data_IF_565465424478
#
_entry.id   IF_565465424478
#
_cell.length_a   1.000
_cell.length_b   1.000
_cell.length_c   1.000
_cell.angle_alpha   90.00
_cell.angle_beta   90.00
_cell.angle_gamma   90.00
#
_symmetry.space_group_name_H-M   'P 1'
#
loop_
_entity.id
_entity.type
_entity.pdbx_description
1 polymer ?
#
# COMPACT_ATOMS: atom_id res chain seq x y z
N UNK A 1 19.51 -2.31 16.01
CA UNK A 1 19.15 -3.36 14.83
C UNK A 1 17.33 -3.44 14.62
N UNK A 2 17.07 -2.62 13.70
CA UNK A 2 15.56 -2.26 13.16
C UNK A 2 15.61 -3.59 13.23
N UNK A 3 14.47 -4.25 13.44
CA UNK A 3 13.87 -5.12 12.63
C UNK A 3 12.74 -5.02 11.57
N UNK A 4 12.96 -5.49 10.65
CA UNK A 4 12.42 -4.72 9.20
C UNK A 4 10.39 -4.99 10.01
N UNK A 5 10.54 -3.62 9.75
CA UNK A 5 8.77 -3.44 10.11
C UNK A 5 8.05 -3.79 8.99
N UNK A 6 8.78 -4.30 7.85
CA UNK A 6 7.68 -4.84 6.83
C UNK A 6 7.56 -6.58 6.37
N UNK A 7 8.02 -7.45 7.24
CA UNK A 7 8.21 -8.59 7.16
C UNK A 7 7.12 -8.77 8.56
N UNK A 8 6.55 -7.92 9.16
CA UNK A 8 6.04 -8.40 10.42
C UNK A 8 4.61 -9.08 10.30
N UNK A 9 4.87 -10.10 10.51
CA UNK A 9 3.03 -10.77 10.63
C UNK A 9 2.42 -10.28 11.18
N UNK A 10 0.73 -9.68 11.52
CA UNK A 10 -0.03 -9.30 11.96
C UNK A 10 0.02 -10.22 12.92
N UNK A 11 0.67 -9.36 14.15
CA UNK A 11 0.85 -10.08 15.87
C UNK A 11 -0.69 -9.69 16.14
N UNK A 12 -1.96 -11.11 15.78
CA UNK A 12 -3.10 -10.44 16.72
C UNK A 12 -2.72 -10.97 18.20
N UNK A 13 -2.47 -10.15 19.24
CA UNK A 13 -2.32 -10.29 20.18
C UNK A 13 -3.81 -9.73 21.33
N UNK A 14 -3.79 -11.36 21.80
CA UNK A 14 -5.42 -11.27 22.76
C UNK A 14 -6.72 -10.88 22.42
N UNK A 15 -7.08 -10.52 21.63
CA UNK A 15 -8.46 -9.87 21.54
C UNK A 15 -9.48 -10.58 20.83
N UNK A 16 -9.56 -11.56 20.57
CA UNK A 16 -9.91 -12.69 19.98
C UNK A 16 -9.49 -12.84 18.66
N UNK A 17 -10.54 -13.77 17.70
CA UNK A 17 -9.86 -13.57 16.69
C UNK A 17 -10.49 -12.82 15.55
N UNK A 18 -9.26 -12.17 14.48
CA UNK A 18 -9.49 -11.17 13.55
C UNK A 18 -10.84 -11.25 12.47
N UNK A 19 -11.57 -10.09 12.39
CA UNK A 19 -12.80 -10.51 11.30
C UNK A 19 -11.66 -10.72 10.26
N UNK A 20 -12.13 -11.72 9.30
CA UNK A 20 -12.43 -11.84 7.70
C UNK A 20 -12.49 -10.76 6.86
N UNK A 21 -11.49 -10.86 5.84
CA UNK A 21 -12.23 -9.93 4.81
C UNK A 21 -13.24 -10.73 3.85
N UNK A 22 -14.43 -10.23 3.62
CA UNK A 22 -15.69 -10.70 2.49
C UNK A 22 -15.55 -11.26 1.44
N UNK A 23 -15.87 -11.98 1.19
CA UNK A 23 -16.57 -12.83 0.31
C UNK A 23 -16.59 -11.43 -0.97
N UNK A 24 -16.37 -11.01 -2.21
CA UNK A 24 -16.62 -10.05 -2.81
C UNK A 24 -17.65 -10.56 -3.62
N UNK A 25 -18.76 -10.02 -3.32
CA UNK A 25 -20.04 -9.97 -4.29
C UNK A 25 -20.04 -9.13 -5.40
N UNK A 26 -19.24 -9.66 -6.75
CA UNK A 26 -18.67 -8.75 -7.54
C UNK A 26 -20.87 -8.30 -8.37
N UNK A 27 -21.48 -9.45 -8.53
CA UNK A 27 -22.71 -9.29 -9.07
C UNK A 27 -23.31 -8.31 -8.85
N UNK A 28 -23.50 -7.69 -7.30
CA UNK A 28 -23.72 -6.97 -6.52
C UNK A 28 -23.85 -5.10 -7.26
N UNK A 29 -22.44 -5.31 -7.77
CA UNK A 29 -22.17 -4.16 -8.96
C UNK A 29 -22.05 -4.24 -10.24
N UNK A 30 -22.70 -5.22 -10.44
CA UNK A 30 -22.83 -5.80 -12.17
C UNK A 30 -21.67 -6.15 -13.07
N UNK A 31 -20.65 -6.97 -12.19
CA UNK A 31 -19.17 -7.02 -13.11
C UNK A 31 -18.83 -8.36 -12.47
N UNK A 32 -17.69 -9.05 -12.88
CA UNK A 32 -16.93 -10.47 -12.98
C UNK A 32 -15.65 -10.12 -12.03
N UNK A 33 -15.78 -11.13 -11.27
CA UNK A 33 -14.15 -11.25 -10.94
C UNK A 33 -13.36 -11.12 -11.53
N UNK A 34 -12.40 -10.95 -11.25
CA UNK A 34 -11.09 -11.50 -12.24
C UNK A 34 -10.53 -13.14 -12.20
N UNK A 35 -9.88 -13.43 -12.98
CA UNK A 35 -10.02 -14.66 -13.41
C UNK A 35 -8.44 -14.93 -13.77
N UNK A 36 -7.92 -15.70 -12.94
CA UNK A 36 -6.27 -16.10 -12.75
C UNK A 36 -5.79 -16.65 -14.42
N UNK A 37 -4.89 -16.57 -14.64
CA UNK A 37 -3.97 -17.14 -15.84
C UNK A 37 -3.51 -18.26 -15.52
N UNK A 38 -3.46 -19.49 -15.62
CA UNK A 38 -2.74 -20.73 -15.25
C UNK A 38 -1.55 -21.07 -16.54
N UNK A 39 -0.59 -21.61 -15.80
CA UNK A 39 0.36 -22.13 -17.10
C UNK A 39 1.17 -20.86 -17.98
N UNK A 40 1.28 -20.19 -17.29
CA UNK A 40 2.68 -19.07 -17.67
C UNK A 40 3.91 -18.46 -16.86
N UNK A 41 4.45 -20.02 -16.70
CA UNK A 41 5.01 -19.71 -15.41
C UNK A 41 6.96 -20.82 -16.03
N UNK A 42 7.92 -20.38 -16.55
CA UNK A 42 8.81 -20.91 -16.91
C UNK A 42 10.00 -20.73 -16.06
N UNK A 43 10.02 -20.04 -14.93
CA UNK A 43 10.69 -20.28 -13.99
C UNK A 43 11.37 -18.84 -13.22
N UNK A 44 11.90 -18.94 -12.46
CA UNK A 44 11.78 -17.42 -11.41
C UNK A 44 12.86 -16.81 -12.09
N UNK A 45 13.75 -17.32 -13.56
CA UNK A 45 15.06 -16.37 -14.04
C UNK A 45 14.86 -16.09 -15.96
N UNK A 46 13.08 -16.74 -15.96
CA UNK A 46 12.43 -16.46 -17.29
C UNK A 46 11.95 -14.95 -17.13
N UNK A 47 11.55 -14.09 -18.72
CA UNK A 47 11.04 -12.93 -18.62
C UNK A 47 9.56 -13.47 -18.02
N UNK A 48 9.14 -12.05 -17.76
CA UNK A 48 8.09 -11.96 -17.51
C UNK A 48 6.86 -12.30 -18.37
N UNK A 49 5.63 -12.46 -18.04
CA UNK A 49 4.68 -12.76 -19.14
C UNK A 49 4.19 -11.17 -19.49
N UNK A 50 3.74 -11.23 -21.50
CA UNK A 50 3.00 -9.97 -21.13
C UNK A 50 2.14 -9.49 -20.50
N UNK A 51 1.76 -8.07 -20.30
CA UNK A 51 0.40 -7.61 -19.69
C UNK A 51 0.03 -6.36 -20.13
N UNK A 52 -0.76 -5.92 -20.21
CA UNK A 52 -1.26 -4.59 -20.33
C UNK A 52 -1.12 -3.78 -19.26
N UNK A 53 -0.97 -3.86 -18.22
CA UNK A 53 -0.97 -3.49 -17.09
C UNK A 53 0.09 -4.45 -15.63
N UNK A 54 0.66 -3.52 -15.39
CA UNK A 54 1.05 -4.23 -14.62
C UNK A 54 0.71 -3.34 -12.79
N UNK A 55 0.53 -4.15 -11.79
CA UNK A 55 0.17 -3.79 -10.21
C UNK A 55 0.89 -3.90 -9.33
N UNK A 56 1.76 -3.20 -8.50
CA UNK A 56 2.77 -3.45 -7.45
C UNK A 56 2.63 -3.05 -6.30
N UNK A 57 2.80 -3.99 -5.41
CA UNK A 57 2.64 -3.73 -3.98
C UNK A 57 3.85 -4.52 -3.13
N UNK A 58 4.18 -4.32 -1.88
CA UNK A 58 5.17 -4.47 -0.88
C UNK A 58 4.59 -5.30 -0.19
N UNK A 59 4.23 -4.83 1.10
CA UNK A 59 3.94 -5.54 2.38
C UNK A 59 2.94 -6.49 2.28
N UNK A 60 3.42 -7.71 3.49
CA UNK A 60 2.37 -8.54 3.64
C UNK A 60 1.19 -8.63 3.43
N UNK A 61 0.50 -7.55 4.12
CA UNK A 61 -0.87 -7.08 4.80
C UNK A 61 -1.50 -6.44 3.27
N UNK A 62 -0.89 -5.60 2.14
CA UNK A 62 -1.18 -5.20 1.25
C UNK A 62 -1.38 -6.37 0.32
N UNK A 63 -0.08 -6.89 0.48
CA UNK A 63 -0.44 -8.45 -1.09
C UNK A 63 -1.64 -9.18 -0.20
N UNK A 64 -2.09 -9.76 0.61
CA UNK A 64 -2.75 -10.78 1.15
C UNK A 64 -3.96 -9.85 0.43
N UNK A 65 -4.49 -8.83 0.95
CA UNK A 65 -5.24 -7.52 0.43
C UNK A 65 -5.82 -8.10 -0.75
N UNK A 66 -4.44 -7.61 -1.56
CA UNK A 66 -4.36 -7.63 -3.19
C UNK A 66 -4.55 -8.92 -4.00
N UNK A 67 -4.11 -10.38 -3.00
CA UNK A 67 -4.49 -11.54 -3.82
C UNK A 67 -5.99 -12.05 -3.28
N UNK A 68 -6.55 -11.02 -2.39
CA UNK A 68 -8.37 -11.58 -2.21
C UNK A 68 -8.89 -11.32 -3.23
N UNK A 69 -8.66 -9.59 -3.15
CA UNK A 69 -9.16 -8.87 -4.29
C UNK A 69 -9.24 -9.35 -5.62
N UNK A 70 -7.90 -10.10 -6.53
CA UNK A 70 -7.95 -10.10 -7.33
C UNK A 70 -7.71 -11.56 -7.98
N UNK A 71 -7.03 -12.39 -6.54
CA UNK A 71 -7.16 -14.29 -7.40
C UNK A 71 -8.13 -14.79 -6.45
N UNK A 72 -8.41 -14.48 -5.24
CA UNK A 72 -9.34 -15.27 -4.32
C UNK A 72 -11.00 -14.33 -3.88
N UNK A 73 -11.23 -13.90 -4.58
CA UNK A 73 -12.15 -12.87 -4.09
C UNK A 73 -13.50 -14.07 -3.13
N UNK A 74 -13.28 -15.03 -4.41
CA UNK A 74 -14.81 -16.09 -3.65
C UNK A 74 -14.19 -16.24 -2.64
N UNK A 75 -13.17 -16.43 -1.92
CA UNK A 75 -12.99 -17.01 0.06
C UNK A 75 -13.20 -16.12 0.96
N UNK A 76 -12.90 -16.19 1.97
CA UNK A 76 -12.72 -15.75 3.15
C UNK A 76 -11.03 -15.81 3.64
N UNK A 77 -11.00 -14.24 3.88
CA UNK A 77 -9.16 -14.12 4.24
C UNK A 77 -9.58 -13.65 5.68
N UNK A 78 -8.57 -14.08 6.27
CA UNK A 78 -8.30 -13.93 7.62
C UNK A 78 -6.77 -13.46 7.62
N UNK A 79 -6.07 -12.25 8.37
CA UNK A 79 -4.42 -11.41 8.21
C UNK A 79 -3.65 -12.62 8.63
N UNK A 80 -3.77 -13.80 9.64
CA UNK A 80 -2.40 -14.85 9.58
C UNK A 80 -3.22 -16.09 8.32
N UNK A 81 -3.69 -15.81 7.10
CA UNK A 81 -3.98 -16.96 6.88
C UNK A 81 -3.16 -16.51 5.51
N UNK A 82 -1.89 -17.86 4.92
CA UNK A 82 -1.12 -17.94 4.12
C UNK A 82 -0.83 -18.75 3.68
N UNK A 83 -1.56 -19.54 3.18
CA UNK A 83 -1.97 -20.69 2.32
C UNK A 83 -2.21 -20.00 1.20
N UNK A 84 -2.69 -18.94 0.47
CA UNK A 84 -2.57 -18.37 -0.58
C UNK A 84 -0.95 -17.99 -1.22
N UNK A 85 0.19 -17.95 -0.57
CA UNK A 85 1.40 -17.43 -1.11
C UNK A 85 2.05 -18.59 -2.01
N UNK A 86 1.31 -19.82 -1.61
CA UNK A 86 1.94 -20.96 -2.46
C UNK A 86 1.33 -20.94 -3.97
N UNK A 87 0.93 -19.91 -4.24
CA UNK A 87 -0.23 -20.11 -5.62
C UNK A 87 0.59 -18.62 -6.30
N UNK A 88 1.48 -17.95 -6.48
CA UNK A 88 2.42 -17.18 -6.75
C UNK A 88 3.66 -17.39 -7.40
N UNK A 89 4.39 -17.00 -8.45
CA UNK A 89 5.01 -17.16 -8.68
C UNK A 89 6.21 -16.66 -8.53
N UNK A 90 7.85 -17.26 -8.14
CA UNK A 90 9.51 -16.21 -7.92
C UNK A 90 9.82 -15.52 -9.19
N UNK A 91 10.48 -14.71 -9.08
CA UNK A 91 10.81 -13.68 -9.82
C UNK A 91 12.36 -12.96 -9.40
N UNK A 92 13.37 -13.45 -9.82
CA UNK A 92 14.95 -13.18 -9.75
C UNK A 92 15.94 -13.47 -11.06
N UNK A 93 15.10 -12.74 -11.83
CA UNK A 93 16.02 -12.18 -13.56
C UNK A 93 16.66 -11.52 -13.34
N UNK A 94 17.94 -11.40 -13.33
CA UNK A 94 18.77 -10.11 -13.73
C UNK A 94 18.62 -9.66 -12.59
N UNK A 95 18.91 -10.17 -11.16
CA UNK A 95 19.45 -9.66 -9.46
C UNK A 95 20.47 -9.28 -9.76
N UNK A 96 21.37 -8.06 -9.42
CA UNK A 96 22.31 -7.55 -8.84
C UNK A 96 23.00 -8.49 -7.96
N UNK A 97 24.57 -8.66 -8.04
CA UNK A 97 25.33 -9.70 -7.08
C UNK A 97 25.32 -8.29 -6.28
N UNK A 98 24.94 -9.21 -4.90
CA UNK A 98 25.11 -8.29 -3.70
C UNK A 98 23.97 -7.84 -2.85
N UNK A 99 22.73 -8.45 -3.86
CA UNK A 99 21.23 -7.90 -3.06
C UNK A 99 21.01 -8.78 -2.51
N UNK A 100 20.58 -7.69 -0.92
CA UNK A 100 20.05 -8.23 0.24
C UNK A 100 18.35 -8.31 0.16
N UNK A 101 17.63 -9.71 1.07
CA UNK A 101 16.33 -9.41 0.72
C UNK A 101 16.42 -10.51 1.92
N UNK A 102 14.63 -9.42 2.08
CA UNK A 102 14.87 -9.97 3.72
C UNK A 102 14.00 -11.74 3.42
N UNK A 103 14.76 -12.43 2.48
CA UNK A 103 14.54 -13.55 2.92
C UNK A 103 15.35 -14.51 2.45
N UNK A 104 15.70 -15.27 3.41
CA UNK A 104 17.35 -15.76 3.73
C UNK A 104 17.40 -16.93 2.72
N UNK A 105 16.68 -17.23 2.00
CA UNK A 105 17.20 -18.69 0.78
C UNK A 105 17.40 -17.75 -0.07
N UNK A 106 17.17 -17.21 -0.79
CA UNK A 106 17.51 -16.39 -2.84
C UNK A 106 17.28 -15.38 -2.37
N UNK A 107 17.80 -14.31 -2.73
CA UNK A 107 17.25 -12.79 -3.48
C UNK A 107 16.18 -13.47 -4.46
N UNK A 108 15.40 -12.25 -4.36
CA UNK A 108 13.96 -12.19 -5.37
C UNK A 108 14.19 -10.78 -5.46
N UNK A 109 13.48 -10.51 -6.84
CA UNK A 109 12.73 -8.92 -6.85
C UNK A 109 11.16 -9.28 -6.41
N UNK A 110 10.78 -10.04 -6.21
CA UNK A 110 9.70 -10.55 -5.68
C UNK A 110 8.97 -11.52 -6.14
N UNK A 111 7.50 -11.21 -6.29
CA UNK A 111 6.46 -12.94 -6.39
C UNK A 111 5.43 -12.23 -7.43
N UNK A 112 4.91 -13.17 -8.48
CA UNK A 112 3.92 -12.37 -9.36
C UNK A 112 2.99 -13.20 -9.66
N UNK A 113 1.54 -12.81 -9.99
CA UNK A 113 0.30 -13.56 -10.87
C UNK A 113 0.17 -12.78 -12.04
N UNK A 114 -0.60 -13.70 -13.24
CA UNK A 114 -1.35 -12.59 -14.20
C UNK A 114 -2.34 -12.86 -13.95
N UNK A 115 -3.67 -12.47 -14.11
CA UNK A 115 -4.89 -12.53 -14.16
C UNK A 115 -5.20 -11.31 -15.51
N UNK A 116 -6.48 -12.27 -15.65
CA UNK A 116 -7.49 -11.39 -16.96
C UNK A 116 -8.91 -10.43 -16.29
N UNK A 117 -9.10 -9.68 -16.69
CA UNK A 117 -10.26 -8.87 -16.01
C UNK A 117 -10.80 -7.96 -17.22
N UNK A 118 -12.15 -7.70 -17.18
CA UNK A 118 -13.00 -6.90 -18.35
C UNK A 118 -13.17 -5.37 -17.69
N UNK A 119 -12.96 -4.83 -18.78
CA UNK A 119 -13.19 -3.36 -18.25
C UNK A 119 -15.06 -3.35 -18.41
N UNK A 120 -14.94 -1.74 -18.16
CA UNK A 120 -16.51 -1.57 -18.33
C UNK A 120 -17.04 -1.15 -19.96
N UNK A 121 -15.35 -1.21 -20.76
CA UNK A 121 -16.11 -1.39 -22.16
C UNK A 121 -15.83 -2.85 -22.80
N UNK A 122 -15.74 -3.32 -21.84
CA UNK A 122 -16.40 -4.70 -22.14
C UNK A 122 -14.76 -5.59 -23.14
N UNK A 123 -14.01 -4.65 -22.82
CA UNK A 123 -12.11 -4.92 -23.67
C UNK A 123 -11.95 -6.02 -21.76
N UNK A 124 -11.75 -7.33 -22.35
CA UNK A 124 -10.52 -7.87 -21.66
C UNK A 124 -8.60 -7.07 -21.75
N UNK A 125 -8.44 -7.00 -20.17
CA UNK A 125 -7.26 -6.81 -20.35
C UNK A 125 -6.40 -7.59 -19.46
N UNK A 126 -4.79 -7.78 -19.75
CA UNK A 126 -3.77 -8.84 -19.00
C UNK A 126 -3.73 -7.59 -17.79
N UNK A 127 -3.43 -8.31 -16.26
CA UNK A 127 -3.00 -7.99 -15.06
C UNK A 127 -1.77 -8.24 -14.77
N UNK A 128 -0.37 -8.35 -14.72
CA UNK A 128 0.66 -8.38 -13.95
C UNK A 128 0.51 -8.32 -12.57
N UNK A 129 0.10 -9.39 -11.20
CA UNK A 129 0.36 -8.39 -10.14
C UNK A 129 1.61 -8.95 -9.47
N UNK A 130 2.25 -7.69 -8.75
CA UNK A 130 3.69 -7.92 -8.93
C UNK A 130 3.84 -7.83 -6.97
N UNK A 131 4.16 -8.36 -6.04
CA UNK A 131 4.82 -8.42 -5.25
C UNK A 131 6.24 -7.98 -4.60
N UNK A 132 6.92 -6.80 -4.98
CA UNK A 132 7.82 -6.36 -4.84
C UNK A 132 8.81 -6.85 -3.41
N UNK A 133 10.23 -7.21 -3.30
CA UNK A 133 10.81 -7.57 -1.97
C UNK A 133 12.14 -5.77 -2.27
N UNK A 134 11.82 -5.30 -3.48
CA UNK A 134 13.03 -4.20 -3.18
C UNK A 134 12.35 -3.04 -2.55
N UNK A 135 12.81 -2.14 -1.70
CA UNK A 135 12.47 -0.84 -1.45
C UNK A 135 13.42 0.32 -0.59
N UNK A 136 12.97 1.55 -1.21
CA UNK A 136 14.07 2.62 -0.67
C UNK A 136 14.63 2.92 0.56
N UNK A 137 13.94 2.17 1.51
CA UNK A 137 14.73 1.82 2.77
C UNK A 137 16.20 0.78 3.21
N UNK A 138 16.01 -0.31 2.08
CA UNK A 138 16.83 -1.38 2.12
C UNK A 138 18.06 -1.42 1.01
N UNK A 139 19.00 -2.29 1.18
CA UNK A 139 19.69 -2.62 -0.40
C UNK A 139 18.60 -3.58 -1.00
N UNK A 140 18.89 -3.15 -2.63
CA UNK A 140 20.07 -2.15 -3.31
C UNK A 140 19.09 -0.62 -3.44
N UNK A 141 18.37 -0.59 -2.53
CA UNK A 141 17.66 1.36 -2.26
C UNK A 141 17.32 1.79 -3.56
N UNK A 142 17.16 2.99 -4.20
CA UNK A 142 16.69 3.47 -5.31
C UNK A 142 16.84 3.00 -6.52
N UNK A 143 18.50 2.47 -6.42
CA UNK A 143 18.82 1.53 -8.20
C UNK A 143 18.15 0.40 -8.31
N UNK A 144 17.41 -0.72 -7.12
CA UNK A 144 17.29 -1.50 -7.33
C UNK A 144 15.52 -1.39 -7.59
N UNK A 145 15.00 -0.43 -7.09
CA UNK A 145 13.81 -0.23 -7.51
C UNK A 145 13.49 0.60 -8.99
N UNK A 146 14.77 1.54 -9.04
CA UNK A 146 14.66 1.88 -10.66
C UNK A 146 14.58 0.89 -11.95
N UNK A 147 15.91 -0.02 -11.49
CA UNK A 147 16.12 -1.50 -12.05
C UNK A 147 14.53 -2.16 -12.53
N UNK A 148 14.11 -2.70 -10.92
CA UNK A 148 12.75 -3.72 -11.21
C UNK A 148 11.62 -2.77 -12.07
N UNK A 149 11.51 -1.85 -11.53
CA UNK A 149 10.71 -1.07 -12.02
C UNK A 149 10.96 -1.08 -14.08
N UNK A 150 11.94 -0.43 -14.71
CA UNK A 150 12.39 -0.74 -15.95
C UNK A 150 12.19 -1.76 -16.22
N UNK A 151 12.51 -3.21 -15.69
CA UNK A 151 12.63 -4.40 -16.07
C UNK A 151 11.23 -5.32 -16.23
N UNK A 152 9.47 -4.68 -15.09
CA UNK A 152 8.59 -4.44 -15.06
C UNK A 152 8.18 -3.96 -16.44
N UNK A 153 8.14 -3.11 -16.49
CA UNK A 153 7.73 -2.36 -18.42
C UNK A 153 8.32 -2.96 -18.97
N UNK A 154 9.78 -3.09 -19.83
CA UNK A 154 10.94 -3.66 -20.40
C UNK A 154 10.14 -5.24 -21.05
N UNK A 155 10.05 -5.89 -19.81
CA UNK A 155 9.34 -7.32 -20.70
C UNK A 155 8.16 -7.47 -20.57
N UNK A 156 7.38 -7.11 -19.48
CA UNK A 156 5.65 -7.01 -20.09
C UNK A 156 5.03 -6.32 -20.96
N UNK A 157 6.03 -5.10 -21.65
CA UNK A 157 5.45 -4.14 -22.35
C UNK A 157 4.20 -3.24 -21.96
N UNK A 158 4.02 -3.59 -20.50
CA UNK A 158 2.43 -2.59 -20.30
C UNK A 158 2.73 -1.23 -20.98
N UNK A 159 1.29 -0.56 -21.12
CA UNK A 159 0.80 0.82 -21.38
C UNK A 159 0.81 1.48 -19.67
N UNK A 160 0.87 0.75 -18.69
CA UNK A 160 0.09 1.44 -17.38
C UNK A 160 1.14 0.08 -16.34
N UNK A 161 1.62 1.24 -15.77
CA UNK A 161 2.35 0.77 -14.12
C UNK A 161 1.42 1.43 -13.06
N UNK A 162 1.10 0.86 -11.92
CA UNK A 162 -0.33 0.99 -11.17
C UNK A 162 0.53 0.69 -9.89
N UNK A 163 0.82 1.47 -9.15
CA UNK A 163 1.51 1.04 -7.22
C UNK A 163 0.22 1.12 -6.64
N UNK A 164 -0.03 0.17 -5.71
CA UNK A 164 -1.07 -0.10 -4.48
C UNK A 164 -0.22 -0.01 -3.10
N UNK A 165 -0.71 0.47 -2.53
CA UNK A 165 -0.50 0.16 -0.84
C UNK A 165 -0.59 1.02 0.25
N UNK A 166 -0.25 0.85 1.54
CA UNK A 166 -0.34 1.98 2.24
C UNK A 166 0.31 2.97 2.43
N UNK A 167 0.02 4.09 2.79
CA UNK A 167 0.26 5.46 3.32
C UNK A 167 -0.06 6.13 4.80
N UNK A 168 0.74 7.15 5.13
CA UNK A 168 0.42 8.07 6.12
C UNK A 168 -0.42 8.76 5.59
N UNK A 169 -1.44 9.36 6.49
CA UNK A 169 -2.20 10.31 6.13
C UNK A 169 -1.15 12.15 6.27
N UNK A 170 -1.72 12.83 5.01
CA UNK A 170 -1.31 14.07 5.21
C UNK A 170 -1.84 15.54 5.65
N UNK A 171 -3.31 14.79 6.02
CA UNK A 171 -4.50 15.85 6.98
C UNK A 171 -5.06 15.23 7.99
N UNK A 172 -5.74 16.34 8.67
CA UNK A 172 -6.57 15.70 10.00
C UNK A 172 -7.73 15.18 9.67
N UNK A 173 -8.40 15.61 7.85
CA UNK A 173 -9.67 15.47 7.81
C UNK A 173 -9.49 13.49 7.05
N UNK A 174 -8.45 13.14 6.72
CA UNK A 174 -8.20 11.59 6.47
C UNK A 174 -8.55 10.79 7.48
N UNK A 175 -9.56 9.57 6.99
CA UNK A 175 -10.07 8.95 7.89
C UNK A 175 -9.23 7.92 7.60
N UNK A 176 -8.54 6.92 8.57
CA UNK A 176 -8.75 5.53 8.78
C UNK A 176 -9.30 4.58 7.12
N UNK A 177 -8.48 4.27 6.34
CA UNK A 177 -9.21 3.55 5.25
C UNK A 177 -9.50 4.44 4.08
N UNK A 178 -9.46 5.59 4.42
CA UNK A 178 -10.20 6.40 3.15
C UNK A 178 -7.84 6.09 2.13
N UNK A 179 -8.58 5.63 0.36
CA UNK A 179 -8.19 5.93 -0.76
C UNK A 179 -7.89 6.75 -1.49
N UNK A 180 -6.34 7.48 -1.20
CA UNK A 180 -6.33 8.25 -2.33
C UNK A 180 -5.37 7.91 -3.41
N UNK A 181 -5.85 8.47 -4.76
CA UNK A 181 -5.41 8.06 -6.00
C UNK A 181 -5.14 9.01 -6.23
N UNK A 182 -3.57 9.25 -6.77
CA UNK A 182 -3.34 10.25 -7.64
C UNK A 182 -2.19 9.92 -8.62
N UNK A 183 -1.70 10.99 -9.59
CA UNK A 183 -0.86 10.51 -10.66
C UNK A 183 0.27 11.53 -10.57
N UNK A 184 1.19 12.25 -9.50
CA UNK A 184 1.87 12.88 -9.14
C UNK A 184 2.22 12.37 -8.36
N UNK A 185 3.82 12.85 -8.14
CA UNK A 185 4.66 12.44 -6.71
C UNK A 185 5.99 13.67 -6.63
N UNK A 186 6.61 13.43 -5.18
CA UNK A 186 7.28 13.94 -5.18
C UNK A 186 8.66 13.17 -4.35
N UNK A 187 10.19 13.14 -4.43
CA UNK A 187 11.15 12.27 -3.90
C UNK A 187 11.86 13.75 -2.99
N UNK A 188 11.67 12.56 -1.85
CA UNK A 188 12.53 13.89 -0.86
C UNK A 188 13.44 12.54 0.21
N UNK A 189 14.54 12.63 -0.07
CA UNK A 189 15.52 11.20 0.50
C UNK A 189 16.70 12.05 1.05
N UNK A 190 16.91 11.21 2.44
CA UNK A 190 17.89 11.38 3.56
C UNK A 190 19.29 10.47 3.19
N UNK A 191 19.01 9.00 2.84
CA UNK A 191 19.85 8.39 3.31
C UNK A 191 20.72 8.59 1.98
N UNK A 192 22.41 8.38 2.43
CA UNK A 192 23.21 8.53 1.70
C UNK A 192 23.30 7.53 0.36
N UNK A 193 23.19 6.59 0.96
CA UNK A 193 22.62 5.55 -0.42
C UNK A 193 22.14 5.90 -1.44
N UNK A 194 21.07 6.38 -1.65
CA UNK A 194 19.69 7.06 -2.12
C UNK A 194 19.94 8.51 -3.25
N UNK A 195 20.92 9.24 -1.81
CA UNK A 195 20.90 10.53 -2.28
C UNK A 195 21.84 10.87 -3.44
N UNK A 196 22.88 9.45 -3.89
CA UNK A 196 23.66 9.08 -5.34
C UNK A 196 22.81 9.24 -6.38
N UNK A 197 21.63 8.39 -6.27
CA UNK A 197 20.77 8.51 -7.26
C UNK A 197 20.29 9.46 -8.52
N UNK A 198 20.74 10.60 -7.90
CA UNK A 198 20.15 12.19 -8.28
C UNK A 198 18.86 12.19 -8.06
N UNK A 199 17.79 11.41 -7.95
CA UNK A 199 16.36 11.26 -7.62
C UNK A 199 15.58 11.96 -6.75
N UNK A 200 16.86 12.57 -5.91
CA UNK A 200 16.25 13.26 -5.05
C UNK A 200 15.92 15.28 -4.93
N UNK A 201 14.80 14.97 -5.25
CA UNK A 201 13.87 16.69 -5.01
C UNK A 201 13.20 16.20 -7.04
N UNK A 202 13.39 15.53 -7.14
CA UNK A 202 12.42 15.42 -8.33
C UNK A 202 11.24 15.10 -8.19
N UNK A 203 10.21 15.39 -8.87
CA UNK A 203 8.92 15.35 -9.13
C UNK A 203 8.10 14.57 -10.51
N UNK A 204 6.91 13.96 -10.15
CA UNK A 204 6.58 13.07 -11.63
C UNK A 204 5.53 13.67 -11.48
N UNK A 205 4.82 13.82 -12.68
CA UNK A 205 3.44 13.96 -13.29
C UNK A 205 2.88 12.92 -14.67
N UNK A 206 1.96 12.00 -14.20
CA UNK A 206 1.23 11.31 -15.11
C UNK A 206 0.38 11.99 -15.91
N UNK A 207 -0.03 11.61 -17.15
CA UNK A 207 -0.62 12.22 -17.89
C UNK A 207 -1.92 11.96 -18.43
N UNK A 208 -2.11 10.72 -17.55
CA UNK A 208 -3.88 10.36 -17.80
C UNK A 208 -3.89 9.92 -16.71
N UNK A 209 -5.42 10.54 -16.12
CA UNK A 209 -5.83 10.30 -14.86
C UNK A 209 -6.93 9.13 -14.61
N UNK A 210 -7.53 8.29 -13.94
CA UNK A 210 -8.68 7.46 -14.19
C UNK A 210 -9.47 8.20 -13.52
N UNK A 211 -10.93 8.56 -14.36
CA UNK A 211 -12.06 8.60 -13.51
C UNK A 211 -13.29 7.56 -13.81
N UNK A 212 -13.65 6.89 -12.37
CA UNK A 212 -15.09 6.40 -12.69
C UNK A 212 -16.19 6.79 -12.11
N UNK A 213 -17.25 6.82 -12.15
CA UNK A 213 -18.53 6.03 -11.48
C UNK A 213 -18.57 5.33 -10.92
N UNK A 214 -17.75 3.85 -10.86
CA UNK A 214 -17.94 2.98 -10.07
C UNK A 214 -17.10 3.09 -8.89
N UNK A 215 -16.15 4.15 -8.71
CA UNK A 215 -15.73 4.74 -7.10
C UNK A 215 -16.65 4.67 -6.37
N UNK A 216 -17.61 5.06 -6.52
CA UNK A 216 -18.86 5.94 -5.31
C UNK A 216 -19.25 4.43 -5.07
N UNK A 217 -19.36 3.36 -6.56
CA UNK A 217 -20.07 2.38 -6.37
C UNK A 217 -19.44 1.02 -5.44
N UNK A 218 -18.13 0.85 -5.60
CA UNK A 218 -17.16 -0.05 -4.78
C UNK A 218 -17.06 0.75 -3.32
N UNK A 219 -17.13 1.87 -3.25
CA UNK A 219 -16.92 2.73 -1.76
C UNK A 219 -18.32 1.89 -0.73
N UNK A 220 -19.44 2.09 -1.82
CA UNK A 220 -20.95 1.95 -0.80
C UNK A 220 -21.03 0.82 -0.63
N UNK A 221 -20.84 -0.08 -1.45
CA UNK A 221 -21.12 -1.86 -1.60
C UNK A 221 -20.25 -2.60 -1.20
N UNK A 222 -18.93 -2.50 -1.23
CA UNK A 222 -18.09 -3.15 -1.11
C UNK A 222 -17.05 -3.15 -0.28
N UNK A 223 -16.49 -1.92 -0.13
CA UNK A 223 -15.05 -1.41 1.11
C UNK A 223 -15.81 -1.99 2.23
N UNK A 224 -14.84 -2.13 3.34
CA UNK A 224 -14.88 -3.22 4.57
C UNK A 224 -14.78 -1.53 5.45
N UNK A 225 -15.97 -2.73 6.45
CA UNK A 225 -16.23 -1.24 7.43
C UNK A 225 -15.00 -0.96 8.39
N UNK A 226 -14.49 -0.28 8.49
CA UNK A 226 -13.77 0.26 9.77
C UNK A 226 -14.18 0.31 11.15
N UNK A 227 -15.58 0.70 11.29
CA UNK A 227 -15.90 0.52 12.13
C UNK A 227 -16.09 -0.54 13.25
N UNK A 228 -16.44 -1.72 12.12
CA UNK A 228 -16.37 -2.63 13.01
C UNK A 228 -15.08 -3.71 13.58
N UNK A 229 -13.68 -2.95 13.34
CA UNK A 229 -12.42 -3.19 13.52
C UNK A 229 -11.85 -2.28 14.88
N UNK A 230 -12.35 -0.85 14.65
CA UNK A 230 -11.66 0.54 15.48
C UNK A 230 -12.33 0.77 16.37
N UNK A 231 -12.06 -0.27 17.60
CA UNK A 231 -13.07 0.25 18.83
C UNK A 231 -12.23 0.38 20.29
N UNK A 232 -13.14 0.93 20.63
CA UNK A 232 -12.47 1.49 21.98
C UNK A 232 -11.39 0.31 22.95
N UNK A 233 -11.86 -0.68 23.11
CA UNK A 233 -11.24 -1.97 23.53
C UNK A 233 -9.70 -2.08 22.66
N UNK A 234 -9.80 -1.63 21.24
CA UNK A 234 -9.01 -2.34 20.66
C UNK A 234 -7.96 -1.43 20.85
N UNK A 235 -8.14 0.01 20.69
CA UNK A 235 -7.35 0.94 20.89
C UNK A 235 -6.73 1.20 22.39
N UNK A 236 -7.71 1.25 23.16
CA UNK A 236 -7.04 0.63 24.22
C UNK A 236 -5.99 -0.63 24.41
N UNK A 237 -6.09 -1.24 24.41
CA UNK A 237 -5.02 -2.56 24.00
C UNK A 237 -3.97 -1.84 23.72
N UNK A 238 -3.98 -1.61 22.29
CA UNK A 238 -3.00 -0.86 21.51
C UNK A 238 -2.01 0.13 22.68
N UNK A 239 -2.40 1.51 23.07
CA UNK A 239 -2.31 2.49 23.82
C UNK A 239 -1.94 1.72 25.24
N UNK A 240 -1.81 0.39 25.82
CA UNK A 240 -1.46 -0.19 26.81
C UNK A 240 -0.10 -1.03 26.87
N UNK A 241 -0.04 -1.51 25.43
CA UNK A 241 1.18 -1.98 24.94
C UNK A 241 2.05 -1.11 24.65
N UNK A 242 1.90 -0.08 23.83
CA UNK A 242 2.69 1.07 23.84
C UNK A 242 3.70 2.09 25.01
N UNK A 243 2.65 2.08 26.09
CA UNK A 243 2.79 2.41 27.31
C UNK A 243 3.91 1.56 27.85
N UNK A 244 3.64 0.47 27.95
CA UNK A 244 4.91 -1.12 28.01
C UNK A 244 6.09 -0.97 27.11
N UNK A 245 6.24 -0.46 25.75
CA UNK A 245 7.30 -0.14 24.89
C UNK A 245 7.81 1.15 25.21
N UNK A 246 7.45 2.09 25.35
CA UNK A 246 7.86 3.25 25.61
C UNK A 246 7.45 4.65 27.20
N UNK A 247 8.34 4.49 28.12
CA UNK A 247 8.37 4.67 28.98
C UNK A 247 7.76 6.31 28.75
N UNK A 248 7.41 7.11 27.98
CA UNK A 248 7.34 8.55 27.29
C UNK A 248 6.06 8.46 27.34
N UNK A 249 5.27 7.30 26.64
CA UNK A 249 3.94 7.05 26.33
C UNK A 249 2.97 7.11 27.78
N UNK A 250 3.93 6.88 29.36
CA UNK A 250 3.33 6.79 30.30
C UNK A 250 2.55 8.26 30.86
N UNK A 251 3.14 9.31 30.30
CA UNK A 251 2.73 10.55 30.70
C UNK A 251 1.59 10.93 29.93
N UNK A 252 1.00 10.37 28.86
CA UNK A 252 -0.04 10.36 28.11
C UNK A 252 -1.63 9.51 28.60
N UNK A 253 -2.46 10.02 27.97
CA UNK A 253 -3.50 9.23 27.53
C UNK A 253 -4.10 8.81 26.49
N UNK A 254 -5.09 7.64 26.23
CA UNK A 254 -5.53 7.30 24.69
C UNK A 254 -5.85 8.62 24.07
N UNK A 255 -6.46 9.21 25.08
CA UNK A 255 -7.33 10.87 23.83
C UNK A 255 -6.25 11.65 23.09
N UNK A 256 -5.19 11.17 24.25
CA UNK A 256 -4.04 11.99 23.59
C UNK A 256 -3.38 11.78 22.05
N UNK A 257 -3.75 10.58 21.85
CA UNK A 257 -3.61 9.95 20.34
C UNK A 257 -4.03 9.61 19.12
N UNK A 258 -5.65 9.72 20.01
CA UNK A 258 -6.94 9.35 19.15
C UNK A 258 -7.63 10.80 18.52
N UNK A 259 -6.67 10.94 17.36
CA UNK A 259 -7.63 11.85 16.73
C UNK A 259 -8.95 12.00 16.16
N UNK A 260 -9.90 12.68 15.37
CA UNK A 260 -11.20 12.38 14.88
C UNK A 260 -10.91 11.48 13.93
N UNK A 261 -10.12 10.92 12.99
CA UNK A 261 -10.10 10.00 11.98
C UNK A 261 -9.86 8.50 12.39
N UNK A 262 -9.59 8.44 13.94
CA UNK A 262 -9.53 7.39 14.75
C UNK A 262 -10.41 6.75 15.96
N UNK A 263 -10.99 8.13 16.24
CA UNK A 263 -11.97 8.15 17.38
C UNK A 263 -12.93 7.15 17.17
N UNK A 264 -13.51 6.48 17.31
CA UNK A 264 -14.40 5.08 16.97
C UNK A 264 -16.36 5.71 17.18
N UNK A 265 -16.09 6.90 17.59
CA UNK A 265 -17.31 7.64 17.75
C UNK A 265 -17.50 8.40 16.52
N UNK A 266 -16.76 9.00 15.57
CA UNK A 266 -16.32 9.92 14.61
C UNK A 266 -15.68 9.38 13.66
N UNK A 267 -15.65 7.95 13.38
CA UNK A 267 -15.07 7.16 12.21
C UNK A 267 -16.12 7.25 11.53
N UNK A 268 -15.59 7.46 9.72
CA UNK A 268 -17.02 7.36 9.00
C UNK A 268 -16.22 6.61 8.11
N UNK A 269 -17.28 6.04 7.27
CA UNK A 269 -16.88 5.10 6.20
C UNK A 269 -16.13 5.68 5.46
N UNK A 270 -14.45 4.72 5.38
CA UNK A 270 -13.79 5.02 4.48
C UNK A 270 -14.61 5.37 2.93
N UNK A 271 -13.65 6.81 2.34
CA UNK A 271 -14.20 7.10 0.89
C UNK A 271 -12.66 6.76 -0.19
N UNK A 272 -13.21 6.99 -1.36
CA UNK A 272 -11.68 6.93 -2.37
C UNK A 272 -11.81 8.87 -2.62
N UNK A 273 -10.52 9.08 -2.23
CA UNK A 273 -10.19 10.30 -2.83
C UNK A 273 -9.53 10.54 -4.33
N UNK A 274 -10.32 11.13 -5.15
CA UNK A 274 -9.14 11.23 -6.35
C UNK A 274 -8.39 12.47 -6.07
N UNK A 275 -7.49 12.45 -6.76
CA UNK A 275 -6.27 13.58 -6.15
C UNK A 275 -5.46 13.69 -7.59
N UNK A 276 -5.92 13.76 -8.61
CA UNK A 276 -5.16 13.85 -10.03
C UNK A 276 -4.41 15.43 -9.86
N UNK A 277 -3.27 14.89 -10.16
CA UNK A 277 -2.37 16.36 -10.46
C UNK A 277 -1.62 16.25 -8.91
N UNK A 278 -2.19 16.36 -7.70
CA UNK A 278 -1.48 16.64 -6.12
C UNK A 278 -0.35 15.66 -6.02
N UNK A 279 0.29 16.00 -5.82
CA UNK A 279 1.92 15.28 -5.70
C UNK A 279 1.56 13.89 -4.46
N UNK A 280 1.95 13.04 -4.07
CA UNK A 280 2.57 12.21 -2.78
C UNK A 280 3.92 12.51 -2.64
N UNK A 281 4.21 12.50 -1.20
CA UNK A 281 5.71 12.41 -1.07
C UNK A 281 6.12 11.09 -1.04
N UNK A 282 6.92 10.79 -1.48
CA UNK A 282 8.29 9.69 -0.94
C UNK A 282 9.02 10.00 -0.69
N UNK A 283 9.39 8.56 0.32
CA UNK A 283 10.63 9.00 1.05
C UNK A 283 11.68 7.60 1.28
N UNK A 284 13.01 7.82 1.83
CA UNK A 284 13.23 6.96 2.35
C UNK A 284 13.79 6.92 3.56
N UNK A 285 12.87 7.39 4.74
CA UNK A 285 12.60 7.62 6.23
C UNK A 285 11.08 7.25 6.33
N UNK A 286 10.81 7.18 7.47
CA UNK A 286 9.70 7.04 8.53
C UNK A 286 9.10 8.32 8.63
N UNK A 287 8.34 9.07 7.44
CA UNK A 287 7.98 10.85 7.68
C UNK A 287 6.98 11.03 8.65
N UNK A 288 7.39 11.45 9.93
CA UNK A 288 6.05 11.82 11.29
C UNK A 288 4.96 12.93 10.48
N UNK A 289 4.57 13.12 9.85
CA UNK A 289 3.75 13.95 9.79
C UNK A 289 3.35 15.29 10.35
N UNK A 290 3.65 16.39 10.35
CA UNK A 290 2.80 17.12 11.39
C UNK A 290 2.18 18.69 10.69
N UNK A 291 1.39 19.11 10.85
CA UNK A 291 0.91 20.43 10.75
C UNK A 291 0.95 21.13 8.82
N UNK A 292 1.21 21.99 8.53
CA UNK A 292 0.49 22.34 7.37
C UNK A 292 1.54 22.02 6.15
N UNK A 293 2.96 21.59 6.12
CA UNK A 293 3.87 20.89 5.59
C UNK A 293 3.42 19.33 5.00
N UNK A 294 2.53 18.53 6.25
CA UNK A 294 2.28 17.54 5.65
C UNK A 294 1.02 17.96 4.56
N UNK A 295 0.61 18.84 4.66
CA UNK A 295 -0.93 18.91 3.61
C UNK A 295 -0.49 19.10 2.21
N UNK A 296 0.51 19.66 2.43
CA UNK A 296 0.95 20.00 0.86
C UNK A 296 0.91 18.45 -0.30
N UNK A 297 1.15 17.83 0.53
CA UNK A 297 1.03 16.50 -0.18
C UNK A 297 -0.62 15.59 -0.36
N UNK A 298 -0.56 14.58 -1.35
CA UNK A 298 -1.88 13.96 -1.05
C UNK A 298 -1.79 12.32 0.06
N UNK A 299 -1.19 12.10 0.16
CA UNK A 299 -0.21 11.32 1.30
C UNK A 299 1.50 11.59 1.26
N UNK A 300 1.79 10.80 2.33
CA UNK A 300 3.26 10.09 2.54
C UNK A 300 2.95 8.52 2.35
N UNK A 301 4.49 7.95 1.74
CA UNK A 301 4.85 6.64 1.72
C UNK A 301 6.29 6.87 0.64
N UNK A 302 6.60 5.71 0.79
CA UNK A 302 8.29 5.11 0.77
C UNK A 302 8.78 4.67 -0.86
N UNK A 303 8.00 4.93 -1.76
CA UNK A 303 8.45 4.09 -2.99
C UNK A 303 7.72 4.57 -4.62
N UNK A 304 6.67 5.07 -4.48
CA UNK A 304 5.68 5.48 -5.67
C UNK A 304 6.46 6.69 -6.43
N UNK A 305 7.29 7.83 -6.20
CA UNK A 305 7.48 8.66 -7.02
C UNK A 305 8.85 7.89 -7.95
N UNK A 306 9.47 7.28 -7.14
CA UNK A 306 10.68 6.67 -7.95
C UNK A 306 10.30 5.48 -8.95
N UNK A 307 9.14 4.81 -9.09
CA UNK A 307 8.02 3.69 -10.28
C UNK A 307 7.58 5.16 -11.00
N UNK A 308 7.07 6.29 -10.92
CA UNK A 308 6.23 7.06 -11.41
C UNK A 308 7.54 7.78 -11.98
N UNK A 309 8.99 7.81 -11.85
CA UNK A 309 10.06 8.58 -12.26
C UNK A 309 10.46 7.48 -13.82
N UNK A 310 10.59 6.16 -13.27
CA UNK A 310 11.46 5.36 -14.16
C UNK A 310 10.19 5.40 -15.67
N UNK A 311 8.65 5.26 -15.06
CA UNK A 311 7.83 4.85 -16.61
C UNK A 311 7.74 6.27 -17.06
N UNK A 312 7.54 7.64 -16.72
CA UNK A 312 7.79 8.79 -17.10
C UNK A 312 8.98 8.80 -18.15
N UNK A 313 9.74 7.92 -17.62
CA UNK A 313 11.18 8.07 -18.60
C UNK A 313 11.31 6.94 -19.91
N UNK A 314 10.30 6.19 -19.65
CA UNK A 314 9.86 5.09 -20.47
C UNK A 314 8.70 5.15 -21.11
N UNK A 315 8.12 6.03 -20.92
CA UNK A 315 6.61 6.83 -21.55
C UNK A 315 5.62 5.77 -21.20
N UNK A 316 6.02 5.13 -20.26
CA UNK A 316 4.66 4.45 -19.59
C UNK A 316 3.67 5.44 -19.07
N UNK A 317 2.02 5.22 -18.66
CA UNK A 317 1.47 5.63 -17.86
C UNK A 317 1.59 5.01 -16.66
N UNK A 318 1.54 5.73 -15.70
CA UNK A 318 1.22 5.54 -14.19
C UNK A 318 0.25 6.30 -13.41
N UNK A 319 0.15 5.37 -12.32
CA UNK A 319 -0.68 5.95 -11.04
C UNK A 319 -1.00 5.13 -9.70
N UNK A 320 -1.17 5.85 -8.40
CA UNK A 320 -1.04 5.04 -7.05
C UNK A 320 -2.23 5.27 -6.95
N UNK A 321 -2.34 4.45 -5.78
CA UNK A 321 -3.37 3.94 -4.90
C UNK A 321 -3.22 3.86 -3.67
N UNK A 322 -3.17 4.94 -3.11
CA UNK A 322 -2.23 4.47 -0.93
C UNK A 322 -3.85 4.64 -0.25
N UNK A 323 -3.85 3.96 0.17
CA UNK A 323 -4.66 3.60 1.74
C UNK A 323 -4.26 3.84 2.75
N UNK A 324 -5.19 5.00 3.70
CA UNK A 324 -4.53 5.67 4.67
C UNK A 324 -4.20 4.35 5.85
N UNK A 325 -3.41 4.11 5.75
CA UNK A 325 -3.03 3.09 7.02
C UNK A 325 -3.04 3.49 8.58
N UNK A 326 -2.57 4.82 8.77
CA UNK A 326 -1.75 5.38 9.57
C UNK A 326 -1.92 7.05 9.30
N UNK A 327 -3.16 7.71 9.78
CA UNK A 327 -3.44 8.77 10.21
C UNK A 327 -3.09 9.62 10.55
N UNK A 328 -2.61 10.95 10.59
CA UNK A 328 -2.17 11.94 11.32
C UNK A 328 -1.71 11.77 13.01
N UNK A 329 -1.04 11.71 13.88
CA UNK A 329 -1.19 11.62 14.86
C UNK A 329 -0.83 13.05 15.69
N UNK A 330 -1.17 13.68 16.63
CA UNK A 330 -1.56 15.08 16.82
C UNK A 330 -0.02 15.40 17.43
N UNK A 331 0.98 16.11 16.91
CA UNK A 331 1.98 16.84 17.47
C UNK A 331 2.25 17.38 18.88
N UNK A 332 0.68 17.59 19.50
CA UNK A 332 0.82 18.35 20.95
C UNK A 332 -0.62 17.80 21.50
N UNK A 333 -1.05 17.25 22.31
CA UNK A 333 -2.02 16.98 23.51
C UNK A 333 -2.23 18.05 24.51
N UNK A 334 -3.08 18.70 24.88
CA UNK A 334 -3.35 19.36 25.99
C UNK A 334 -2.25 20.84 26.55
N UNK A 335 -1.58 20.78 25.35
CA UNK A 335 -0.53 21.97 25.38
C UNK A 335 0.97 21.71 25.21
N UNK A 336 1.32 19.86 25.72
CA UNK A 336 1.91 19.29 25.67
C UNK A 336 2.79 18.66 24.73
N UNK A 337 3.63 18.98 24.07
CA UNK A 337 4.50 18.41 22.76
C UNK A 337 4.43 16.55 22.95
N UNK A 338 4.20 15.89 21.90
CA UNK A 338 3.98 13.96 22.07
C UNK A 338 5.70 14.35 20.90
N UNK A 339 6.36 13.24 21.65
CA UNK A 339 7.52 12.93 21.10
C UNK A 339 7.37 12.30 19.64
N UNK A 340 8.06 12.45 18.81
CA UNK A 340 7.84 12.02 17.20
C UNK A 340 8.51 10.47 17.22
N UNK A 341 9.05 9.83 18.39
CA UNK A 341 9.24 8.69 18.62
C UNK A 341 7.81 7.65 19.28
N UNK A 342 7.27 8.29 19.64
CA UNK A 342 6.17 7.29 20.45
C UNK A 342 5.21 7.92 19.09
N UNK A 343 5.01 9.28 18.58
CA UNK A 343 3.88 8.93 17.26
C UNK A 343 4.27 8.44 16.17
N UNK A 344 5.23 8.15 16.01
CA UNK A 344 5.87 6.41 14.93
C UNK A 344 5.32 5.51 15.66
N UNK A 345 5.53 5.19 16.58
CA UNK A 345 5.19 3.95 17.19
C UNK A 345 3.63 3.14 17.38
N UNK A 346 3.06 4.42 17.49
CA UNK A 346 1.56 4.57 17.85
C UNK A 346 1.22 4.49 16.25
N UNK A 347 1.21 5.60 15.31
CA UNK A 347 1.25 4.99 13.30
C UNK A 347 1.69 3.61 13.53
N UNK A 348 3.29 3.00 13.80
CA UNK A 348 3.39 1.88 13.21
C UNK A 348 2.50 0.98 14.17
N UNK A 349 2.24 0.99 14.77
CA UNK A 349 0.86 -0.06 15.75
C UNK A 349 -0.54 -0.18 15.47
N UNK A 350 -1.01 1.07 15.00
CA UNK A 350 -1.97 1.19 13.84
C UNK A 350 -2.09 0.44 12.90
N UNK A 351 -1.03 0.79 11.62
CA UNK A 351 -0.45 -0.10 10.45
C UNK A 351 -0.61 -1.47 10.97
N UNK A 352 0.30 -1.83 11.77
CA UNK A 352 0.34 -3.55 12.17
C UNK A 352 -1.52 -4.06 12.76
N UNK A 353 -2.02 -3.22 13.17
CA UNK A 353 -3.26 -3.49 13.52
C UNK A 353 -4.59 -3.39 12.88
N UNK A 354 -4.34 -2.53 11.38
CA UNK A 354 -5.33 -2.24 10.71
C UNK A 354 -4.98 -2.56 9.20
N UNK A 355 -3.85 -2.30 9.12
CA UNK A 355 -3.01 -2.11 7.56
C UNK A 355 -3.80 -2.76 6.75
N UNK A 356 -4.16 -4.45 7.07
CA UNK A 356 -4.71 -5.33 6.31
C UNK A 356 -6.10 -5.08 5.92
N UNK A 357 -6.82 -4.56 6.82
CA UNK A 357 -8.71 -3.64 6.40
C UNK A 357 -8.32 -2.71 5.29
N UNK A 358 -7.43 -1.98 5.93
CA UNK A 358 -7.11 -0.67 4.92
C UNK A 358 -7.03 -0.89 3.29
N UNK A 359 -5.87 -2.05 3.08
CA UNK A 359 -5.20 -1.85 2.10
C UNK A 359 -6.46 -2.97 0.83
N UNK A 360 -7.18 -3.70 1.94
CA UNK A 360 -8.42 -4.33 0.78
C UNK A 360 -9.83 -3.10 -0.10
N UNK A 361 -9.39 -2.31 0.90
CA UNK A 361 -10.03 -1.10 0.62
C UNK A 361 -9.51 -0.23 -0.88
N UNK A 362 -7.85 -0.42 -0.57
CA UNK A 362 -7.17 0.05 -1.55
C UNK A 362 -6.85 -0.64 -2.46
N UNK A 363 -6.99 -2.32 -2.95
CA UNK A 363 -7.22 -2.79 -3.68
C UNK A 363 -8.18 -3.19 -4.40
N UNK A 364 -9.33 -2.91 -4.01
CA UNK A 364 -10.60 -2.66 -4.64
C UNK A 364 -10.84 -1.02 -5.23
N UNK A 365 -10.72 -0.43 -4.69
CA UNK A 365 -10.26 0.73 -5.09
C UNK A 365 -9.70 1.13 -7.09
N UNK A 366 -8.45 0.08 -6.62
CA UNK A 366 -7.53 -0.43 -7.83
C UNK A 366 -8.27 -0.88 -8.99
N UNK A 367 -8.52 -1.90 -8.66
CA UNK A 367 -10.13 -2.79 -9.22
C UNK A 367 -10.60 -1.53 -9.94
N UNK A 368 -11.48 -0.63 -9.21
CA UNK A 368 -12.11 -0.26 -10.23
C UNK A 368 -11.93 0.91 -11.21
N UNK A 369 -10.40 1.56 -10.64
CA UNK A 369 -9.85 2.13 -11.75
C UNK A 369 -9.57 1.28 -12.87
N UNK A 370 -8.69 0.06 -12.85
CA UNK A 370 -8.64 -0.46 -13.78
C UNK A 370 -9.43 -0.76 -14.47
N UNK A 371 -10.88 -1.17 -14.06
CA UNK A 371 -12.23 -1.28 -14.95
C UNK A 371 -12.70 -0.34 -15.59
N UNK A 372 -12.36 1.04 -15.02
CA UNK A 372 -12.75 2.15 -15.87
C UNK A 372 -11.59 2.42 -17.46
N UNK A 373 -10.56 1.92 -17.67
CA UNK A 373 -9.86 1.87 -18.60
C UNK A 373 -10.16 1.48 -19.71
#
# INVERSE_FOLDING_TARGET
MEKNRFTDTFRTQNTGKPLPLPIIDWERIGYTAPTVISGEYDGSSAPLPKADVVVITWTSAEWNAFDHVFVNSSSTRYPDDRDWEHAWHTYSRNIPSGMSTDNTSAPLWGLYRVIEMKTSKKKTIRVLLFKCDTHLAHPPYASGLEQITGQLIDETGCSWIWSIGTAGGSKESENLGDVVITNAGHIQLKLSENLSSGLNNKSVKGTAFPSTKLFSTVQKHLFFDMTSVVTWPVLKSMFDELQQKDSGAKSLTLNDLVNPPLDPKNLKQSKIVPADGKPLLTTDYYYIASGAEAAKWSVLEMDDAVIGYVAQQKKTSFCFSRNISDPIVPAKAKGKTIDDSIRGDWSGDIYSRFGFYTSFNGALATWAALTAM
#
